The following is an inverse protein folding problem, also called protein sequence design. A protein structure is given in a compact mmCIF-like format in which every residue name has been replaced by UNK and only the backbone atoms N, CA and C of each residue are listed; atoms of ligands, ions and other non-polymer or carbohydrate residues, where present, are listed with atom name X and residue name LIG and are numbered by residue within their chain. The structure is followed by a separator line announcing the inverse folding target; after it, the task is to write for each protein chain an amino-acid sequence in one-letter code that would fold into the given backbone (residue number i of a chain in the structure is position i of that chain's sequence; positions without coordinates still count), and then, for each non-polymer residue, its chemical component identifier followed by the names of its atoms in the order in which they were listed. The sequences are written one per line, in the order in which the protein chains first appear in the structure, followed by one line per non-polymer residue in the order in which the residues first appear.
data_IF_724548204773
#
_entry.id   IF_724548204773
#
_cell.length_a   1.000
_cell.length_b   1.000
_cell.length_c   1.000
_cell.angle_alpha   90.00
_cell.angle_beta   90.00
_cell.angle_gamma   90.00
#
_symmetry.space_group_name_H-M   'P 1'
#
loop_
_entity.id
_entity.type
_entity.pdbx_description
1 polymer ?
#
# COMPACT_ATOMS: atom_id res chain seq x y z
N UNK A 1 -0.74 -12.36 17.66
CA UNK A 1 -2.53 -11.70 17.32
C UNK A 1 -1.34 -12.06 15.54
N UNK A 2 -2.93 -12.74 14.56
CA UNK A 2 -2.40 -12.62 13.21
C UNK A 2 -3.24 -11.14 12.26
N UNK A 3 -2.68 -10.69 11.72
CA UNK A 3 -2.97 -9.39 11.01
C UNK A 3 -4.16 -9.78 10.09
N UNK A 4 -5.30 -9.21 9.64
CA UNK A 4 -5.85 -9.51 8.82
C UNK A 4 -6.78 -8.37 8.41
N UNK A 5 -6.89 -8.61 6.89
CA UNK A 5 -7.68 -6.82 6.40
C UNK A 5 -9.30 -7.14 6.32
N UNK A 6 -10.20 -6.19 5.85
CA UNK A 6 -11.48 -6.60 5.90
C UNK A 6 -12.57 -7.31 4.94
N UNK A 7 -11.68 -7.71 3.90
CA UNK A 7 -11.66 -8.18 2.83
C UNK A 7 -11.60 -9.95 3.04
N UNK A 8 -12.82 -10.97 2.95
CA UNK A 8 -12.74 -12.32 2.65
C UNK A 8 -12.33 -12.88 1.48
N UNK A 9 -11.06 -13.07 1.37
CA UNK A 9 -9.60 -13.31 0.43
C UNK A 9 -9.97 -14.80 -0.62
N UNK A 10 -11.03 -15.29 0.56
CA UNK A 10 -10.58 -16.77 -0.61
C UNK A 10 -12.16 -16.65 -1.20
N UNK A 11 -13.20 -16.17 -0.91
CA UNK A 11 -14.29 -16.06 -1.79
C UNK A 11 -14.14 -14.99 -2.60
N UNK A 12 -13.51 -13.58 -2.54
CA UNK A 12 -13.38 -12.64 -3.18
C UNK A 12 -12.65 -13.04 -4.65
N UNK A 13 -11.36 -13.38 -4.32
CA UNK A 13 -10.34 -13.87 -5.15
C UNK A 13 -10.63 -15.06 -6.43
N UNK A 14 -11.73 -15.77 -6.66
CA UNK A 14 -12.10 -16.08 -7.49
C UNK A 14 -13.15 -15.84 -8.43
N UNK A 15 -13.37 -14.24 -8.12
CA UNK A 15 -14.43 -13.18 -9.05
C UNK A 15 -13.81 -12.45 -9.09
N UNK A 16 -12.47 -11.24 -8.50
CA UNK A 16 -11.94 -10.72 -8.60
C UNK A 16 -10.92 -10.98 -9.58
N UNK A 17 -10.40 -9.11 -10.73
CA UNK A 17 -9.22 -9.76 -11.80
C UNK A 17 -7.92 -9.41 -10.79
N UNK A 18 -8.31 -8.61 -9.90
CA UNK A 18 -6.99 -8.38 -8.85
C UNK A 18 -7.45 -8.52 -7.49
N UNK A 19 -6.07 -8.61 -6.46
CA UNK A 19 -6.75 -8.50 -4.81
C UNK A 19 -5.31 -8.10 -4.45
N UNK A 20 -5.61 -7.51 -3.14
CA UNK A 20 -4.07 -6.95 -2.47
C UNK A 20 -4.29 -7.95 -1.16
N UNK A 21 -3.18 -8.60 -0.54
CA UNK A 21 -3.76 -9.90 -0.17
C UNK A 21 -3.40 -8.79 1.15
N UNK A 22 -3.34 -9.36 2.71
CA UNK A 22 -3.78 -8.64 4.10
C UNK A 22 -2.69 -10.00 5.00
N UNK A 23 -1.37 -10.26 5.32
CA UNK A 23 -0.71 -9.12 5.08
C UNK A 23 -0.18 -9.29 3.61
N UNK A 24 0.97 -8.10 3.15
CA UNK A 24 1.68 -7.85 2.13
C UNK A 24 0.73 -6.89 1.08
N UNK A 25 0.19 -6.44 1.39
CA UNK A 25 -0.77 -5.65 0.62
C UNK A 25 -0.18 -4.32 0.73
N UNK A 26 -0.93 -3.23 1.19
CA UNK A 26 -0.82 -1.74 0.79
C UNK A 26 -0.02 -1.01 1.55
N UNK A 27 0.43 -1.75 2.99
CA UNK A 27 0.75 -1.46 4.43
C UNK A 27 2.66 -0.61 3.68
N UNK A 28 3.55 -1.92 3.01
CA UNK A 28 4.80 -1.28 2.80
C UNK A 28 4.88 -0.21 1.70
N UNK A 29 3.71 -0.26 0.67
CA UNK A 29 3.37 0.96 -0.42
C UNK A 29 3.08 2.39 0.14
N UNK A 30 2.51 2.39 1.29
CA UNK A 30 2.27 3.23 2.33
C UNK A 30 4.18 4.07 3.00
N UNK A 31 4.00 3.35 3.51
CA UNK A 31 5.59 3.76 3.65
C UNK A 31 6.84 4.22 2.44
N UNK A 32 6.89 3.43 1.44
CA UNK A 32 7.23 3.77 0.20
C UNK A 32 6.55 5.08 -0.41
N UNK A 33 5.55 5.48 -0.37
CA UNK A 33 4.62 6.76 -1.02
C UNK A 33 5.12 8.11 0.22
N UNK A 34 4.82 7.52 1.20
CA UNK A 34 6.14 8.54 2.57
C UNK A 34 6.61 9.19 2.18
N UNK A 35 8.15 8.15 1.79
CA UNK A 35 9.23 8.21 1.31
C UNK A 35 9.20 9.48 0.53
N UNK A 36 8.67 8.97 -0.56
CA UNK A 36 8.42 9.35 -2.03
C UNK A 36 8.03 11.71 -2.01
N UNK A 37 6.91 11.21 -1.41
CA UNK A 37 6.50 12.83 -1.07
C UNK A 37 7.37 13.56 -0.17
N UNK A 38 8.27 12.58 0.76
CA UNK A 38 9.06 13.38 1.44
C UNK A 38 10.15 13.53 0.84
N UNK A 39 10.68 13.42 -0.36
CA UNK A 39 11.70 13.80 -1.46
C UNK A 39 11.28 14.63 -2.35
N UNK A 40 9.88 14.46 -2.66
CA UNK A 40 9.03 15.36 -3.35
C UNK A 40 9.11 16.78 -2.52
N UNK A 41 8.76 16.41 -1.43
CA UNK A 41 8.41 17.85 -1.07
C UNK A 41 9.78 19.07 -0.20
N UNK A 42 11.20 17.71 -0.35
CA UNK A 42 12.70 18.48 -0.06
C UNK A 42 13.15 19.09 -1.43
N UNK A 43 12.73 18.18 -2.59
CA UNK A 43 12.74 19.42 -4.20
C UNK A 43 12.17 20.52 -4.46
N UNK A 44 10.85 20.66 -4.17
CA UNK A 44 10.06 21.62 -3.78
C UNK A 44 10.58 23.27 -3.32
N UNK A 45 11.08 22.56 -2.16
CA UNK A 45 11.17 23.21 -0.68
C UNK A 45 13.21 23.86 -1.16
N UNK A 46 14.01 23.23 -1.92
CA UNK A 46 15.16 23.46 -2.81
C UNK A 46 14.95 24.08 -3.96
N UNK A 47 13.75 24.12 -4.75
CA UNK A 47 13.86 24.02 -6.30
C UNK A 47 14.64 23.12 -7.16
N UNK A 48 14.90 22.14 -6.92
CA UNK A 48 15.48 21.52 -7.46
C UNK A 48 14.56 19.95 -7.80
#
# INVERSE_FOLDING_TARGET
TKLVGDVKFDEVSKVAYAITPVPGGVGPMTIAMLLKNTVKAFKLQNSI
#
